data_IF_096994301290
#
_entry.id   IF_096994301290
#
_cell.length_a   1.000
_cell.length_b   1.000
_cell.length_c   1.000
_cell.angle_alpha   90.00
_cell.angle_beta   90.00
_cell.angle_gamma   90.00
#
_symmetry.space_group_name_H-M   'P 1'
#
loop_
_entity.id
_entity.type
_entity.pdbx_description
1 polymer ?
#
# COMPACT_ATOMS: atom_id res chain seq x y z
N UNK A 1 -3.74 -3.52 66.84
CA UNK A 1 -3.90 -3.79 65.53
C UNK A 1 -4.53 -3.08 64.91
N UNK A 2 -3.94 -2.44 63.61
CA UNK A 2 -3.88 -1.34 63.07
C UNK A 2 -4.57 -1.88 61.49
N UNK A 3 -5.58 -1.94 60.97
CA UNK A 3 -6.05 -2.20 59.94
C UNK A 3 -5.50 -0.95 58.26
N UNK A 4 -4.53 -1.15 57.68
CA UNK A 4 -4.74 -0.55 57.04
C UNK A 4 -5.43 -1.01 55.62
N UNK A 5 -6.37 0.03 55.18
CA UNK A 5 -6.79 -0.06 53.71
C UNK A 5 -6.67 0.19 53.04
N UNK A 6 -5.68 -0.29 52.22
CA UNK A 6 -5.04 0.47 51.16
C UNK A 6 -6.29 0.75 50.18
N UNK A 7 -6.24 1.75 49.58
CA UNK A 7 -7.09 2.29 48.51
C UNK A 7 -6.93 2.15 47.16
N UNK A 8 -7.19 1.32 46.39
CA UNK A 8 -6.81 0.93 44.84
C UNK A 8 -7.48 1.89 44.49
N UNK A 9 -6.82 3.72 43.65
CA UNK A 9 -7.27 3.90 42.92
C UNK A 9 -7.25 3.18 41.55
N UNK A 10 -8.12 3.12 40.98
CA UNK A 10 -8.62 2.80 39.52
C UNK A 10 -7.93 3.93 38.44
N UNK A 11 -7.34 4.24 37.84
CA UNK A 11 -7.07 4.74 36.40
C UNK A 11 -8.08 4.39 35.71
N UNK A 12 -8.95 4.45 35.59
CA UNK A 12 -9.74 4.59 34.17
C UNK A 12 -8.66 5.31 33.40
N UNK A 13 -7.77 4.56 32.16
CA UNK A 13 -6.93 4.88 30.81
C UNK A 13 -8.09 5.17 30.23
N UNK A 14 -8.54 6.47 29.83
CA UNK A 14 -9.37 6.88 28.61
C UNK A 14 -8.44 6.82 27.61
N UNK A 15 -8.48 5.92 26.51
CA UNK A 15 -7.96 5.43 25.48
C UNK A 15 -8.55 6.72 24.70
N UNK A 16 -8.19 7.85 24.37
CA UNK A 16 -8.62 8.20 22.78
C UNK A 16 -8.18 7.89 21.62
N UNK A 17 -9.02 7.32 21.06
CA UNK A 17 -9.07 6.67 19.86
C UNK A 17 -8.98 7.73 19.00
N UNK A 18 -7.52 8.29 18.92
CA UNK A 18 -7.06 9.15 17.92
C UNK A 18 -7.72 8.89 16.54
N UNK A 19 -8.90 9.55 15.68
CA UNK A 19 -9.26 9.48 14.70
C UNK A 19 -8.14 9.37 13.62
N UNK A 20 -7.69 8.22 12.98
CA UNK A 20 -6.98 8.29 12.04
C UNK A 20 -7.12 8.63 10.71
N UNK A 21 -6.23 9.68 10.46
CA UNK A 21 -6.79 10.75 9.38
C UNK A 21 -6.27 9.87 8.04
N UNK A 22 -7.81 9.57 7.35
CA UNK A 22 -7.40 8.49 6.17
C UNK A 22 -7.70 9.18 4.94
N UNK A 23 -7.12 9.86 4.26
CA UNK A 23 -7.79 10.33 2.80
C UNK A 23 -7.35 9.72 1.44
N UNK A 24 -8.48 9.77 1.02
CA UNK A 24 -8.27 9.09 -0.52
C UNK A 24 -7.80 9.67 -1.64
N UNK A 25 -6.40 8.95 -2.40
CA UNK A 25 -6.21 9.78 -3.03
C UNK A 25 -6.44 9.07 -4.65
N UNK A 26 -6.56 10.26 -5.38
CA UNK A 26 -6.82 10.13 -6.89
C UNK A 26 -5.27 9.17 -7.32
N UNK A 27 -5.44 7.99 -8.32
CA UNK A 27 -4.46 7.81 -9.08
C UNK A 27 -4.22 7.35 -10.45
N UNK A 28 -3.56 7.01 -11.03
CA UNK A 28 -3.65 6.54 -12.39
C UNK A 28 -2.84 5.36 -12.60
N UNK A 29 -3.41 4.50 -13.34
CA UNK A 29 -1.93 3.09 -13.64
C UNK A 29 -1.65 4.02 -15.07
N UNK A 30 0.20 4.15 -15.46
CA UNK A 30 0.55 3.88 -16.43
C UNK A 30 1.47 2.75 -16.44
N UNK A 31 1.37 2.56 -18.34
CA UNK A 31 2.59 1.60 -18.61
C UNK A 31 3.63 2.80 -19.22
N UNK A 32 4.76 3.00 -19.26
CA UNK A 32 5.55 3.73 -19.69
C UNK A 32 6.04 3.19 -21.70
N UNK A 33 6.55 1.66 -21.40
CA UNK A 33 6.21 1.24 -22.38
C UNK A 33 5.64 -0.22 -22.48
N UNK A 34 6.18 -1.01 -23.83
CA UNK A 34 5.83 -2.35 -23.81
C UNK A 34 6.27 -3.61 -22.78
N UNK A 35 7.50 -2.64 -21.94
CA UNK A 35 8.10 -4.13 -21.55
C UNK A 35 8.11 -3.27 -19.71
N UNK A 36 6.94 -2.55 -19.70
CA UNK A 36 6.80 -1.76 -18.25
C UNK A 36 5.17 -3.13 -17.75
N UNK A 37 5.78 -2.97 -16.43
CA UNK A 37 4.29 -4.16 -15.92
C UNK A 37 3.26 -2.82 -15.47
N UNK A 38 3.60 -1.42 -15.41
CA UNK A 38 2.90 -0.50 -15.05
C UNK A 38 2.69 -0.01 -13.50
N UNK A 39 3.00 1.21 -13.42
CA UNK A 39 3.38 2.04 -12.48
C UNK A 39 1.74 2.92 -11.93
N UNK A 40 1.82 3.17 -10.88
CA UNK A 40 1.00 3.79 -10.20
C UNK A 40 1.68 5.35 -9.63
N UNK A 41 0.62 6.00 -10.10
CA UNK A 41 1.11 7.73 -10.38
C UNK A 41 -0.08 8.52 -9.03
N UNK A 42 0.27 9.92 -8.49
CA UNK A 42 -0.35 10.41 -7.99
C UNK A 42 0.39 11.76 -8.17
N UNK A 43 -0.72 12.67 -8.61
CA UNK A 43 0.03 13.88 -8.55
C UNK A 43 1.17 13.90 -9.83
N UNK A 44 1.25 13.38 -11.00
CA UNK A 44 2.19 12.95 -11.71
C UNK A 44 3.32 12.24 -11.49
N UNK A 45 3.64 12.08 -10.10
CA UNK A 45 4.91 11.21 -9.57
C UNK A 45 4.64 9.78 -9.26
N UNK A 46 5.75 8.67 -9.91
CA UNK A 46 5.45 7.55 -9.66
C UNK A 46 5.58 6.64 -8.37
N UNK A 47 4.78 6.45 -7.60
CA UNK A 47 4.62 6.37 -6.26
C UNK A 47 4.84 4.18 -5.90
N UNK A 48 4.74 3.63 -6.92
CA UNK A 48 4.61 2.50 -6.65
C UNK A 48 4.97 1.58 -8.15
N UNK A 49 5.60 0.36 -8.26
CA UNK A 49 5.93 0.32 -9.82
C UNK A 49 5.75 -1.43 -9.52
N UNK A 50 5.01 -1.94 -10.37
CA UNK A 50 5.26 -3.66 -10.57
C UNK A 50 6.07 -4.25 -11.44
N UNK A 51 6.84 -5.49 -11.30
CA UNK A 51 7.99 -5.53 -11.64
C UNK A 51 7.79 -7.15 -11.85
N UNK A 52 8.64 -7.96 -12.85
CA UNK A 52 8.28 -9.49 -12.60
C UNK A 52 9.31 -9.82 -11.26
N UNK A 53 9.04 -10.76 -10.52
CA UNK A 53 9.71 -10.85 -10.00
C UNK A 53 10.80 -12.09 -9.71
N UNK A 54 11.02 -12.49 -11.29
CA UNK A 54 12.19 -13.47 -11.60
C UNK A 54 12.91 -12.27 -12.68
N UNK A 55 12.22 -11.41 -12.78
CA UNK A 55 13.38 -10.79 -14.17
C UNK A 55 13.18 -11.30 -15.51
N UNK A 56 12.33 -12.50 -15.61
CA UNK A 56 12.35 -13.88 -16.91
C UNK A 56 11.16 -13.30 -17.69
N UNK A 57 10.10 -12.63 -17.12
CA UNK A 57 8.81 -12.12 -17.96
C UNK A 57 8.92 -11.24 -18.19
N UNK A 58 8.53 -10.65 -19.71
CA UNK A 58 7.93 -9.33 -20.43
C UNK A 58 6.60 -9.07 -20.52
N UNK A 59 6.16 -8.26 -20.55
CA UNK A 59 4.56 -7.81 -20.32
C UNK A 59 3.79 -8.64 -21.81
N UNK A 60 5.07 -8.27 -22.83
CA UNK A 60 4.34 -9.84 -24.07
C UNK A 60 4.14 -11.02 -24.19
N UNK A 61 4.65 -11.35 -23.19
CA UNK A 61 4.47 -12.87 -22.36
C UNK A 61 4.34 -13.39 -21.49
N UNK A 62 3.36 -12.19 -20.75
CA UNK A 62 3.12 -12.71 -19.62
C UNK A 62 1.72 -13.76 -19.67
N UNK A 63 1.73 -14.59 -19.08
CA UNK A 63 0.86 -15.68 -18.79
C UNK A 63 1.16 -16.30 -17.48
N UNK A 64 -0.18 -16.42 -16.68
CA UNK A 64 0.33 -17.25 -15.27
C UNK A 64 1.33 -16.23 -14.80
N UNK A 65 2.11 -15.24 -14.34
CA UNK A 65 3.13 -14.86 -13.77
C UNK A 65 2.72 -14.30 -12.65
N UNK A 66 4.02 -14.25 -11.75
CA UNK A 66 4.32 -13.37 -10.26
C UNK A 66 5.09 -12.28 -10.73
N UNK A 67 4.53 -11.63 -9.98
CA UNK A 67 4.86 -9.68 -9.98
C UNK A 67 5.53 -9.54 -8.71
N UNK A 68 6.01 -8.25 -8.51
CA UNK A 68 6.08 -7.57 -7.47
C UNK A 68 6.02 -6.10 -7.20
N UNK A 69 5.75 -6.02 -6.12
CA UNK A 69 5.12 -4.51 -6.29
C UNK A 69 6.61 -3.68 -5.61
N UNK A 70 7.10 -2.88 -6.09
CA UNK A 70 7.95 -1.75 -5.20
C UNK A 70 7.40 -0.57 -5.25
N UNK A 71 8.12 -0.13 -4.39
CA UNK A 71 7.69 1.36 -3.92
C UNK A 71 8.74 2.34 -4.93
N UNK A 72 8.93 3.66 -4.59
CA UNK A 72 9.71 4.39 -6.24
C UNK A 72 10.65 4.34 -5.49
N UNK A 73 10.80 4.81 -4.20
CA UNK A 73 11.97 4.75 -2.85
C UNK A 73 12.58 2.66 -3.38
N UNK A 74 12.36 2.02 -3.84
CA UNK A 74 12.77 0.43 -4.24
C UNK A 74 12.83 0.22 -2.38
N UNK A 75 12.42 0.08 -1.72
CA UNK A 75 12.35 -0.18 -0.17
C UNK A 75 12.13 -1.65 -0.06
N UNK A 76 10.18 -1.38 -0.34
CA UNK A 76 9.52 -2.75 0.07
C UNK A 76 8.95 -3.48 -1.54
N UNK A 77 8.63 -4.78 -0.99
CA UNK A 77 8.57 -5.82 -2.09
C UNK A 77 7.60 -7.07 -1.82
N UNK A 78 6.41 -6.53 -2.74
CA UNK A 78 5.39 -7.48 -2.10
C UNK A 78 4.79 -8.06 -3.14
N UNK A 79 4.86 -9.26 -3.00
CA UNK A 79 4.78 -10.52 -4.07
C UNK A 79 3.41 -10.90 -4.27
N UNK A 80 3.11 -11.08 -5.61
CA UNK A 80 1.22 -11.73 -6.15
C UNK A 80 1.19 -11.91 -7.14
N UNK A 81 0.68 -12.71 -7.77
CA UNK A 81 0.26 -14.24 -8.54
C UNK A 81 -1.29 -13.12 -9.36
N UNK A 82 -0.94 -12.82 -10.82
CA UNK A 82 -1.86 -12.58 -12.18
C UNK A 82 -1.63 -13.75 -13.34
N UNK A 83 -3.22 -13.91 -13.58
CA UNK A 83 -2.86 -14.74 -14.45
C UNK A 83 -3.02 -14.11 -16.08
N UNK A 84 -3.22 -13.18 -15.70
CA UNK A 84 -2.86 -11.89 -17.08
C UNK A 84 -2.18 -10.26 -16.34
N UNK A 85 -1.88 -9.86 -17.66
CA UNK A 85 -1.88 -8.23 -17.62
C UNK A 85 -3.21 -7.14 -17.48
N UNK A 86 -4.05 -7.48 -17.81
CA UNK A 86 -5.31 -6.68 -17.64
C UNK A 86 -5.76 -6.77 -16.10
N UNK A 87 -4.69 -8.42 -14.93
CA UNK A 87 -5.86 -8.10 -13.76
C UNK A 87 -4.55 -7.55 -13.37
N UNK A 88 -3.17 -7.35 -13.39
CA UNK A 88 -2.84 -6.68 -13.25
C UNK A 88 -2.47 -4.93 -12.78
N UNK A 89 -3.21 -4.72 -14.01
CA UNK A 89 -3.99 -3.00 -14.07
C UNK A 89 -4.88 -2.95 -13.32
N UNK A 90 -5.74 -3.86 -13.00
CA UNK A 90 -6.90 -3.81 -12.14
C UNK A 90 -6.75 -3.85 -10.67
N UNK A 91 -5.41 -4.53 -10.22
CA UNK A 91 -4.84 -5.13 -9.17
C UNK A 91 -5.22 -4.14 -7.73
N UNK A 92 -4.96 -2.72 -8.04
CA UNK A 92 -4.84 -1.74 -7.19
C UNK A 92 -6.36 -1.13 -7.16
N UNK A 93 -6.86 -1.42 -5.82
CA UNK A 93 -8.40 -1.11 -5.12
C UNK A 93 -8.36 0.20 -4.95
N UNK A 94 -7.42 0.80 -4.14
CA UNK A 94 -7.67 1.69 -3.66
C UNK A 94 -5.79 2.36 -3.11
N UNK A 95 -5.67 3.61 -2.91
CA UNK A 95 -4.95 4.76 -2.62
C UNK A 95 -5.29 5.50 -1.57
N UNK A 96 -4.71 5.61 -0.53
CA UNK A 96 -4.96 6.49 0.67
C UNK A 96 -3.73 6.88 1.10
N UNK A 97 -3.39 8.32 1.75
CA UNK A 97 -2.98 8.99 2.61
C UNK A 97 -3.12 8.14 4.23
N UNK A 98 -2.84 7.87 5.12
CA UNK A 98 -2.97 7.99 6.45
C UNK A 98 -2.17 8.57 7.22
N UNK A 99 -2.14 9.30 8.08
CA UNK A 99 -1.18 10.06 8.39
C UNK A 99 -0.10 11.01 7.56
N UNK A 100 1.02 10.07 7.67
CA UNK A 100 2.39 10.54 7.34
C UNK A 100 2.55 8.78 6.27
N UNK A 101 1.79 8.48 6.22
CA UNK A 101 1.68 6.72 5.14
C UNK A 101 0.92 7.10 3.79
N UNK A 102 1.68 6.43 3.11
CA UNK A 102 0.84 5.98 1.80
C UNK A 102 0.65 4.61 1.71
N UNK A 103 -0.96 4.63 1.72
CA UNK A 103 -0.85 2.75 1.66
C UNK A 103 -1.97 2.56 0.70
N UNK A 104 -1.03 1.25 -0.40
CA UNK A 104 -2.17 0.80 -1.19
C UNK A 104 -2.77 -0.46 -0.85
N UNK A 105 -4.01 -0.63 -1.10
CA UNK A 105 -4.84 -1.96 -0.81
C UNK A 105 -4.48 -2.50 -2.22
N UNK A 106 -4.11 -4.03 -2.43
CA UNK A 106 -3.79 -4.53 -3.57
C UNK A 106 -4.91 -5.41 -3.54
N UNK A 107 -5.33 -6.00 -4.46
CA UNK A 107 -6.43 -7.43 -4.65
C UNK A 107 -5.70 -8.42 -5.35
N UNK A 108 -5.17 -9.44 -4.46
CA UNK A 108 -4.88 -10.89 -4.96
C UNK A 108 -5.70 -11.78 -5.19
N UNK A 109 -6.24 -11.76 -6.26
CA UNK A 109 -7.43 -12.11 -6.84
C UNK A 109 -6.90 -14.20 -6.77
N UNK A 110 -6.03 -14.40 -7.07
CA UNK A 110 -5.33 -15.93 -6.97
C UNK A 110 -5.42 -16.45 -5.85
N UNK A 111 -4.80 -15.31 -4.70
CA UNK A 111 -5.19 -16.25 -3.38
C UNK A 111 -6.36 -15.72 -2.56
N UNK A 112 -7.37 -14.85 -3.13
CA UNK A 112 -8.69 -14.34 -2.33
C UNK A 112 -8.34 -13.53 -1.43
N UNK A 113 -7.24 -12.67 -1.41
CA UNK A 113 -6.96 -11.63 0.10
C UNK A 113 -6.46 -10.38 -0.57
N UNK A 114 -6.97 -9.29 0.30
CA UNK A 114 -6.27 -8.11 0.15
C UNK A 114 -4.76 -7.98 1.02
N UNK A 115 -4.14 -7.12 0.28
CA UNK A 115 -2.93 -6.91 0.45
C UNK A 115 -2.70 -5.29 0.99
N UNK A 116 -1.95 -4.76 2.06
CA UNK A 116 -1.72 -3.30 2.29
C UNK A 116 -0.53 -3.30 2.37
N UNK A 117 -0.12 -2.19 1.36
CA UNK A 117 1.59 -2.03 1.23
C UNK A 117 1.11 -0.59 1.67
N UNK A 118 2.12 -0.22 2.75
CA UNK A 118 2.25 0.76 3.48
C UNK A 118 4.02 1.25 3.35
N UNK A 119 4.00 2.68 3.07
CA UNK A 119 5.86 3.23 2.89
C UNK A 119 5.32 4.49 3.44
N UNK A 120 6.34 5.50 4.09
CA UNK A 120 6.23 6.83 3.86
C UNK A 120 6.09 7.68 2.93
N UNK A 121 5.03 8.58 2.89
CA UNK A 121 4.59 9.47 2.06
C UNK A 121 5.33 10.29 1.66
N UNK A 122 6.06 10.90 0.52
CA UNK A 122 7.23 11.79 0.35
C UNK A 122 6.04 12.95 0.99
N UNK A 123 7.02 14.47 1.73
CA UNK A 123 6.79 14.93 2.32
C UNK A 123 5.75 15.94 1.63
N UNK A 124 5.97 16.18 0.38
CA UNK A 124 5.25 17.06 -0.41
C UNK A 124 3.72 16.59 -0.43
N UNK A 125 3.94 15.16 -0.11
CA UNK A 125 2.64 14.80 -0.61
C UNK A 125 1.85 15.29 0.83
N UNK A 126 2.35 14.61 2.12
CA UNK A 126 1.81 14.85 3.74
C UNK A 126 1.53 16.86 3.69
N UNK A 127 2.24 17.42 3.34
CA UNK A 127 2.38 19.06 3.20
C UNK A 127 0.73 19.26 2.81
N UNK A 128 0.61 18.86 1.09
CA UNK A 128 -0.41 18.82 0.78
C UNK A 128 -2.09 18.83 1.08
N UNK A 129 -1.28 17.49 1.68
CA UNK A 129 -3.32 17.17 2.61
C UNK A 129 -3.25 16.96 4.24
N UNK A 130 -2.32 17.97 4.14
CA UNK A 130 -2.25 18.42 6.27
C UNK A 130 -3.28 19.03 6.39
#
# INVERSE_FOLDING_TARGET
MFSSRSNVFHLNSVKFEETKRVIQLPFEYIRENENDFGTVMIHGEKLFVFKDVHETLTPSTFENGRLALKDSNLKTREYFTFPTMLDVRNAVEEVVLEDNRLVVTINDVAYKRKLKVSVFAPDWLVEKYN
#
